data_IF_084605005127
#
_entry.id   IF_084605005127
#
_cell.length_a   1.000
_cell.length_b   1.000
_cell.length_c   1.000
_cell.angle_alpha   90.00
_cell.angle_beta   90.00
_cell.angle_gamma   90.00
#
_symmetry.space_group_name_H-M   'P 1'
#
loop_
_entity.id
_entity.type
_entity.pdbx_description
1 polymer ?
#
# COMPACT_ATOMS: atom_id res chain seq x y z
N UNK A 1 5.75 -22.60 -20.68
CA UNK A 1 4.44 -21.58 -20.95
C UNK A 1 3.59 -22.79 -20.86
N UNK A 2 2.19 -22.34 -19.98
CA UNK A 2 0.87 -23.95 -20.13
C UNK A 2 1.24 -24.91 -19.94
N UNK A 3 1.82 -25.14 -18.75
CA UNK A 3 1.92 -26.28 -18.19
C UNK A 3 1.58 -26.46 -16.29
N UNK A 4 0.40 -27.21 -16.21
CA UNK A 4 0.30 -26.71 -14.88
C UNK A 4 1.13 -27.83 -14.03
N UNK A 5 1.64 -26.72 -12.84
CA UNK A 5 3.05 -27.38 -12.60
C UNK A 5 2.14 -27.51 -11.10
N UNK A 6 1.87 -29.26 -10.54
CA UNK A 6 1.53 -28.84 -8.89
C UNK A 6 2.89 -28.68 -8.29
N UNK A 7 3.36 -27.66 -7.15
CA UNK A 7 4.73 -27.69 -6.81
C UNK A 7 3.06 -26.93 -5.44
N UNK A 8 3.66 -27.70 -3.86
CA UNK A 8 3.54 -26.92 -2.92
C UNK A 8 3.38 -25.33 -2.83
N UNK A 9 2.25 -24.86 -1.84
CA UNK A 9 2.43 -23.25 -2.06
C UNK A 9 4.20 -22.85 -1.28
N UNK A 10 4.31 -23.46 -0.55
CA UNK A 10 5.61 -23.40 0.30
C UNK A 10 6.65 -24.98 0.19
N UNK A 11 7.67 -24.84 0.21
CA UNK A 11 8.62 -25.58 0.26
C UNK A 11 9.32 -25.47 1.36
N UNK A 12 10.23 -27.17 1.87
CA UNK A 12 10.40 -27.27 2.76
C UNK A 12 11.54 -25.85 2.91
N UNK A 13 12.24 -25.57 2.18
CA UNK A 13 13.69 -24.55 2.12
C UNK A 13 12.56 -23.02 2.34
N UNK A 14 11.41 -22.81 1.89
CA UNK A 14 10.55 -21.92 2.00
C UNK A 14 10.23 -21.84 3.55
N UNK A 15 10.02 -23.08 4.05
CA UNK A 15 9.55 -22.96 5.44
C UNK A 15 10.93 -22.41 6.73
N UNK A 16 12.08 -22.94 5.95
CA UNK A 16 13.36 -21.90 6.65
C UNK A 16 13.45 -20.57 6.86
N UNK A 17 13.33 -20.47 5.20
CA UNK A 17 13.54 -19.34 4.85
C UNK A 17 12.38 -18.00 5.80
N UNK A 18 11.28 -18.61 6.29
CA UNK A 18 10.18 -17.62 6.74
C UNK A 18 10.40 -17.82 8.36
N UNK A 19 11.05 -19.07 9.24
CA UNK A 19 11.08 -18.90 10.09
C UNK A 19 12.36 -17.76 10.47
N UNK A 20 13.56 -18.32 9.54
CA UNK A 20 14.57 -17.05 9.88
C UNK A 20 14.02 -15.53 9.59
N UNK A 21 13.16 -15.41 8.91
CA UNK A 21 12.83 -13.69 8.59
C UNK A 21 11.58 -13.64 9.62
N UNK A 22 10.88 -14.54 10.29
CA UNK A 22 10.18 -14.09 11.55
C UNK A 22 11.02 -13.73 12.78
N UNK A 23 12.14 -14.11 12.94
CA UNK A 23 13.83 -14.44 14.11
C UNK A 23 13.88 -12.93 13.62
N UNK A 24 14.18 -13.08 12.80
CA UNK A 24 15.10 -11.41 11.94
C UNK A 24 13.83 -9.95 12.36
N UNK A 25 12.66 -10.72 12.57
CA UNK A 25 11.82 -9.40 12.71
C UNK A 25 11.01 -9.29 11.24
N UNK A 26 10.91 -9.23 10.05
CA UNK A 26 10.43 -8.72 8.97
C UNK A 26 9.08 -8.43 9.20
N UNK A 27 8.70 -7.09 8.10
CA UNK A 27 7.43 -6.59 7.96
C UNK A 27 6.65 -7.23 7.38
N UNK A 28 6.83 -7.64 6.22
CA UNK A 28 6.36 -8.79 5.13
C UNK A 28 6.65 -9.79 4.56
N UNK A 29 5.83 -10.56 4.18
CA UNK A 29 5.96 -11.89 3.10
C UNK A 29 5.79 -11.42 1.53
N UNK A 30 7.03 -11.61 0.84
CA UNK A 30 6.35 -11.50 -0.61
C UNK A 30 6.04 -12.80 -1.06
N UNK A 31 5.27 -13.28 -1.50
CA UNK A 31 4.99 -14.57 -1.98
C UNK A 31 4.67 -14.84 -3.56
N UNK A 32 6.24 -15.73 -3.52
CA UNK A 32 6.20 -16.09 -5.37
C UNK A 32 4.90 -16.97 -6.16
N UNK A 33 5.18 -16.61 -7.36
CA UNK A 33 4.43 -18.04 -8.04
C UNK A 33 2.85 -18.16 -7.23
N UNK A 34 1.84 -17.15 -6.27
CA UNK A 34 0.71 -17.66 -5.90
C UNK A 34 0.27 -17.69 -7.06
N UNK A 35 -0.82 -18.94 -7.23
CA UNK A 35 -1.57 -19.44 -8.26
C UNK A 35 -3.28 -19.25 -8.12
N UNK A 36 -3.80 -19.17 -6.63
CA UNK A 36 -4.58 -19.57 -5.77
C UNK A 36 -4.87 -19.06 -4.38
N UNK A 37 -5.91 -18.61 -3.49
CA UNK A 37 -5.87 -18.57 -2.47
C UNK A 37 -5.46 -19.54 -1.68
N UNK A 38 -5.54 -20.82 -1.60
CA UNK A 38 -4.59 -21.77 -1.29
C UNK A 38 -3.09 -21.56 -0.50
N UNK A 39 -2.70 -20.69 -1.62
CA UNK A 39 -1.19 -20.54 -1.69
C UNK A 39 -1.56 -19.84 -0.28
N UNK A 40 -2.28 -18.90 0.15
CA UNK A 40 -1.78 -17.86 1.00
C UNK A 40 -2.32 -18.41 2.67
N UNK A 41 -3.27 -19.09 2.57
CA UNK A 41 -4.11 -19.89 3.28
C UNK A 41 -2.96 -20.95 4.40
N UNK A 42 -2.19 -21.39 3.05
CA UNK A 42 -1.04 -22.55 3.58
C UNK A 42 -0.21 -21.59 3.81
N UNK A 43 0.78 -20.01 3.91
CA UNK A 43 1.49 -19.49 4.23
C UNK A 43 1.07 -19.17 5.81
N UNK A 44 -0.15 -18.61 5.60
CA UNK A 44 -0.67 -18.18 6.54
C UNK A 44 -0.74 -18.95 7.64
N UNK A 45 -1.34 -20.36 7.45
CA UNK A 45 -0.82 -21.63 8.86
C UNK A 45 0.38 -21.41 9.13
N UNK A 46 1.45 -21.75 8.01
CA UNK A 46 2.59 -22.06 8.64
C UNK A 46 3.63 -20.60 9.46
N UNK A 47 2.88 -19.32 9.07
CA UNK A 47 3.03 -18.22 9.85
C UNK A 47 2.18 -18.23 11.98
N UNK A 48 1.22 -18.74 11.48
CA UNK A 48 0.42 -19.07 12.90
C UNK A 48 1.37 -20.43 14.13
N UNK A 49 1.63 -21.08 13.12
CA UNK A 49 3.09 -22.53 13.72
C UNK A 49 4.03 -21.69 14.03
N UNK A 50 4.06 -20.29 13.41
CA UNK A 50 5.80 -19.82 14.19
C UNK A 50 5.35 -17.96 14.82
N UNK A 51 3.83 -18.44 15.51
CA UNK A 51 3.84 -17.65 16.78
C UNK A 51 3.96 -16.24 15.84
N UNK A 52 3.71 -15.84 14.37
CA UNK A 52 3.69 -14.48 14.01
C UNK A 52 2.34 -14.00 12.58
N UNK A 53 1.58 -14.68 13.31
CA UNK A 53 -0.07 -14.67 12.22
C UNK A 53 0.04 -13.10 11.72
N UNK A 54 0.88 -12.06 12.47
CA UNK A 54 0.59 -10.93 12.15
C UNK A 54 1.26 -10.12 10.80
N UNK A 55 2.19 -10.94 10.36
CA UNK A 55 2.65 -10.90 9.02
C UNK A 55 2.11 -10.97 8.19
N UNK A 56 1.86 -9.76 7.16
CA UNK A 56 1.29 -9.65 6.21
C UNK A 56 1.96 -9.98 5.11
N UNK A 57 0.82 -10.93 4.54
CA UNK A 57 1.35 -11.26 2.85
C UNK A 57 0.51 -10.67 1.54
N UNK A 58 1.64 -10.45 1.03
CA UNK A 58 1.65 -9.93 -0.34
C UNK A 58 1.61 -10.55 -1.77
N UNK A 59 0.69 -10.96 -1.96
CA UNK A 59 0.75 -12.23 -3.14
C UNK A 59 1.63 -12.03 -4.40
N UNK A 60 2.50 -11.99 -4.83
CA UNK A 60 2.77 -11.83 -6.23
C UNK A 60 2.36 -12.49 -7.85
N UNK A 61 1.74 -11.60 -8.41
CA UNK A 61 0.87 -11.81 -9.50
C UNK A 61 2.02 -12.25 -10.84
N UNK A 62 2.46 -13.43 -11.17
CA UNK A 62 3.32 -13.59 -12.25
C UNK A 62 2.91 -15.00 -13.04
N UNK A 63 1.73 -15.64 -13.16
CA UNK A 63 1.67 -15.86 -14.14
C UNK A 63 -0.22 -16.18 -14.57
N UNK A 64 -0.67 -16.79 -15.61
CA UNK A 64 -2.03 -17.14 -16.04
C UNK A 64 -3.34 -17.59 -14.99
N UNK A 65 -2.46 -18.67 -14.78
CA UNK A 65 -3.60 -18.83 -13.02
C UNK A 65 -3.93 -18.14 -12.21
N UNK A 66 -2.68 -17.23 -11.64
CA UNK A 66 -3.12 -16.25 -10.64
C UNK A 66 -3.95 -15.43 -11.24
N UNK A 67 -3.93 -14.66 -12.57
CA UNK A 67 -4.65 -13.81 -13.01
C UNK A 67 -6.17 -14.39 -13.27
N UNK A 68 -6.52 -15.91 -13.42
CA UNK A 68 -7.92 -16.11 -13.63
C UNK A 68 -8.30 -16.19 -11.93
N UNK A 69 -7.67 -16.25 -11.10
CA UNK A 69 -8.47 -16.92 -9.54
C UNK A 69 -7.59 -15.11 -8.79
N UNK A 70 -7.90 -14.20 -9.63
CA UNK A 70 -7.31 -12.82 -8.92
C UNK A 70 -7.98 -12.36 -7.89
N UNK A 71 -9.47 -12.40 -8.04
CA UNK A 71 -10.35 -11.84 -7.02
C UNK A 71 -10.49 -12.75 -5.76
N UNK A 72 -10.17 -14.15 -5.37
CA UNK A 72 -9.80 -14.91 -4.62
C UNK A 72 -8.67 -14.83 -3.70
N UNK A 73 -7.63 -14.75 -4.77
CA UNK A 73 -6.39 -14.28 -4.20
C UNK A 73 -5.98 -12.73 -3.26
N UNK A 74 -6.98 -11.75 -4.01
CA UNK A 74 -6.78 -10.60 -3.34
C UNK A 74 -8.14 -10.41 -2.11
N UNK A 75 -8.52 -11.39 -1.97
CA UNK A 75 -9.65 -11.30 -0.73
C UNK A 75 -8.40 -12.06 0.31
N UNK A 76 -7.69 -12.62 -0.11
CA UNK A 76 -7.24 -13.86 1.18
C UNK A 76 -6.34 -13.20 1.51
N UNK A 77 -5.30 -12.55 0.47
CA UNK A 77 -3.76 -11.49 0.49
C UNK A 77 -3.89 -10.40 1.18
N UNK A 78 -3.09 -9.77 1.82
CA UNK A 78 -2.81 -8.52 2.49
C UNK A 78 -2.35 -7.31 1.58
N UNK A 79 -1.96 -7.27 0.00
CA UNK A 79 -1.65 -7.12 -0.74
C UNK A 79 -1.50 -7.57 -1.78
N UNK A 80 -1.02 -7.32 -2.80
CA UNK A 80 -0.59 -7.50 -3.99
C UNK A 80 0.33 -7.25 -4.80
N UNK A 81 1.15 -7.75 -5.42
CA UNK A 81 2.53 -7.15 -6.32
C UNK A 81 2.22 -7.49 -7.79
N UNK A 82 1.76 -6.64 -8.65
CA UNK A 82 1.85 -6.97 -10.29
C UNK A 82 3.48 -7.32 -10.45
N UNK A 83 4.10 -8.58 -11.21
CA UNK A 83 5.43 -8.66 -11.49
C UNK A 83 4.88 -8.72 -12.79
N UNK A 84 6.17 -7.71 -13.55
CA UNK A 84 5.77 -7.91 -15.22
C UNK A 84 6.64 -8.86 -15.96
N UNK A 85 7.55 -9.00 -15.13
CA UNK A 85 8.77 -9.76 -15.68
C UNK A 85 8.73 -11.16 -16.23
N UNK A 86 8.19 -11.99 -14.72
CA UNK A 86 7.31 -12.86 -15.04
C UNK A 86 6.20 -13.37 -15.61
N UNK A 87 5.12 -12.52 -15.38
CA UNK A 87 4.18 -12.43 -16.07
C UNK A 87 4.06 -12.43 -17.82
N UNK A 88 4.86 -11.26 -18.07
CA UNK A 88 5.16 -11.25 -19.98
C UNK A 88 5.81 -12.45 -20.66
N UNK A 89 6.35 -13.61 -19.62
CA UNK A 89 6.81 -14.84 -20.14
C UNK A 89 5.23 -15.35 -20.46
N UNK A 90 4.49 -15.44 -19.36
CA UNK A 90 2.93 -16.54 -19.89
C UNK A 90 1.86 -16.18 -20.36
N UNK A 91 2.10 -14.66 -20.36
CA UNK A 91 1.02 -14.41 -20.88
C UNK A 91 1.26 -13.27 -21.97
N UNK A 92 0.30 -12.97 -23.29
CA UNK A 92 0.92 -12.17 -24.10
C UNK A 92 1.51 -10.86 -24.05
N UNK A 93 2.15 -10.27 -24.27
CA UNK A 93 2.71 -8.74 -23.82
C UNK A 93 1.92 -7.78 -24.00
N UNK A 94 1.39 -7.65 -25.08
CA UNK A 94 -0.17 -6.53 -25.56
C UNK A 94 -1.41 -7.09 -24.52
N UNK A 95 -1.34 -7.65 -23.94
CA UNK A 95 -2.52 -8.27 -22.74
C UNK A 95 -1.84 -7.46 -21.21
N UNK A 96 -0.98 -7.38 -20.70
CA UNK A 96 -0.14 -6.88 -19.82
C UNK A 96 -0.25 -5.82 -19.10
N UNK A 97 -0.60 -4.56 -19.83
CA UNK A 97 -1.12 -3.62 -19.76
C UNK A 97 -2.79 -3.66 -19.21
N UNK A 98 -3.61 -4.28 -19.95
CA UNK A 98 -4.94 -4.48 -19.55
C UNK A 98 -5.09 -4.66 -18.06
N UNK A 99 -4.28 -6.05 -18.17
CA UNK A 99 -4.62 -7.01 -16.92
C UNK A 99 -3.66 -6.23 -15.72
N UNK A 100 -2.61 -5.36 -15.57
CA UNK A 100 -2.33 -4.90 -14.35
C UNK A 100 -3.38 -3.84 -14.33
N UNK A 101 -3.60 -2.77 -14.83
CA UNK A 101 -4.78 -1.96 -14.63
C UNK A 101 -6.06 -2.32 -13.76
N UNK A 102 -6.33 -4.09 -14.36
CA UNK A 102 -7.45 -4.50 -13.58
C UNK A 102 -7.00 -4.70 -12.41
N UNK A 103 -6.04 -5.42 -12.16
CA UNK A 103 -5.24 -5.88 -10.80
C UNK A 103 -5.46 -4.23 -10.34
N UNK A 104 -4.75 -3.29 -10.48
CA UNK A 104 -4.56 -2.16 -9.41
C UNK A 104 -6.29 -1.80 -9.17
N UNK A 105 -7.08 -1.22 -10.29
CA UNK A 105 -8.41 -1.27 -9.79
C UNK A 105 -9.14 -2.31 -8.84
N UNK A 106 -9.11 -3.09 -8.82
CA UNK A 106 -9.88 -4.37 -7.86
C UNK A 106 -8.58 -4.57 -6.55
N UNK A 107 -7.91 -4.22 -6.56
CA UNK A 107 -6.61 -3.83 -5.20
C UNK A 107 -7.27 -2.48 -4.42
N UNK A 108 -7.26 -1.64 -5.13
CA UNK A 108 -8.09 -0.11 -4.63
C UNK A 108 -9.14 -0.48 -4.13
N UNK A 109 -10.49 -1.03 -4.75
CA UNK A 109 -11.76 -1.58 -4.68
C UNK A 109 -11.81 -2.42 -3.14
N UNK A 110 -10.72 -4.05 -3.29
CA UNK A 110 -10.80 -4.25 -1.76
C UNK A 110 -9.68 -3.53 -0.43
N UNK A 111 -9.57 -2.48 -0.85
CA UNK A 111 -8.59 -1.58 0.09
C UNK A 111 -6.99 -2.18 0.43
N UNK A 112 -6.57 -3.18 -0.47
CA UNK A 112 -5.36 -4.02 -0.96
C UNK A 112 -4.15 -3.29 -1.23
N UNK A 113 -2.98 -2.57 -0.55
CA UNK A 113 -1.98 -2.25 -1.29
C UNK A 113 -1.63 -2.93 -2.56
N UNK A 114 -0.94 -2.58 -3.76
CA UNK A 114 -0.41 -2.60 -4.16
C UNK A 114 0.68 -2.29 -5.04
N UNK A 115 1.75 -3.19 -5.46
CA UNK A 115 3.13 -2.45 -5.60
C UNK A 115 3.66 -2.81 -7.01
N UNK A 116 3.69 -1.82 -7.79
CA UNK A 116 4.17 -2.11 -9.58
C UNK A 116 5.66 -2.99 -9.61
N UNK A 117 5.75 -3.95 -9.73
CA UNK A 117 7.07 -4.58 -9.78
C UNK A 117 7.87 -4.73 -11.55
N UNK A 118 9.59 -4.95 -11.63
CA UNK A 118 10.26 -5.21 -12.21
C UNK A 118 10.20 -3.97 -13.85
N UNK A 119 11.29 -3.91 -14.18
CA UNK A 119 11.92 -3.83 -15.67
C UNK A 119 10.71 -2.39 -15.27
N UNK A 120 10.80 -0.99 -14.52
CA UNK A 120 10.72 -0.03 -14.04
C UNK A 120 11.47 1.10 -14.76
N UNK A 121 13.24 0.81 -14.88
CA UNK A 121 14.30 1.77 -14.82
C UNK A 121 15.02 0.63 -15.70
N UNK A 122 14.84 -0.44 -15.92
CA UNK A 122 15.92 -1.40 -16.35
C UNK A 122 17.08 -0.89 -16.95
N UNK A 123 17.21 -0.30 -18.28
CA UNK A 123 18.33 0.50 -18.31
C UNK A 123 19.28 0.63 -18.24
N UNK A 124 18.82 1.75 -16.71
CA UNK A 124 19.99 2.18 -15.55
C UNK A 124 20.33 1.00 -14.80
N UNK A 125 20.51 0.00 -14.75
CA UNK A 125 21.12 -0.79 -14.51
C UNK A 125 22.50 -0.64 -15.36
N UNK A 126 22.95 -0.15 -16.31
CA UNK A 126 24.03 0.49 -17.12
C UNK A 126 24.02 1.87 -17.64
N UNK A 127 23.15 2.42 -17.82
CA UNK A 127 23.28 3.80 -17.93
C UNK A 127 22.70 4.76 -16.63
N UNK A 128 23.20 5.87 -16.55
CA UNK A 128 22.84 6.90 -16.03
C UNK A 128 21.74 7.65 -16.01
N UNK A 129 21.35 7.16 -17.34
CA UNK A 129 19.40 7.97 -17.68
C UNK A 129 18.38 6.63 -18.34
N UNK A 130 17.49 6.43 -17.64
CA UNK A 130 16.05 6.04 -18.38
C UNK A 130 15.93 6.25 -20.35
N UNK A 131 15.29 5.49 -20.01
CA UNK A 131 14.72 5.54 -22.12
C UNK A 131 13.37 6.19 -21.09
N UNK A 132 12.98 6.93 -22.25
CA UNK A 132 11.60 8.04 -22.69
C UNK A 132 10.41 6.67 -21.98
N UNK A 133 10.44 5.51 -22.79
CA UNK A 133 9.21 4.39 -22.32
C UNK A 133 9.38 4.20 -21.14
N UNK A 134 10.26 3.93 -20.35
CA UNK A 134 10.51 3.87 -19.13
C UNK A 134 10.12 4.91 -17.82
N UNK A 135 10.57 5.87 -18.26
CA UNK A 135 9.77 7.36 -17.58
C UNK A 135 8.23 7.40 -17.83
N UNK A 136 7.78 7.28 -18.84
CA UNK A 136 5.95 6.71 -19.47
C UNK A 136 5.15 5.79 -18.45
N UNK A 137 6.47 4.53 -18.39
CA UNK A 137 5.85 3.32 -17.77
C UNK A 137 5.82 3.91 -16.03
N UNK A 138 6.68 4.27 -15.21
CA UNK A 138 6.93 4.60 -14.15
C UNK A 138 5.49 5.87 -13.70
N UNK A 139 5.49 6.81 -14.95
CA UNK A 139 4.35 7.93 -14.81
C UNK A 139 2.94 6.90 -14.98
N UNK A 140 2.55 6.30 -15.70
CA UNK A 140 1.62 5.46 -15.65
C UNK A 140 1.02 4.51 -14.68
N UNK A 141 2.44 4.44 -13.97
CA UNK A 141 1.75 3.55 -12.53
C UNK A 141 1.44 4.36 -11.78
N UNK A 142 1.49 5.40 -11.10
CA UNK A 142 1.34 6.53 -10.69
C UNK A 142 -0.30 6.73 -10.91
N UNK A 143 -0.57 7.18 -12.58
CA UNK A 143 -1.63 7.34 -13.22
C UNK A 143 -2.73 6.30 -12.63
N UNK A 144 -2.55 5.13 -13.00
CA UNK A 144 -3.34 3.90 -12.66
C UNK A 144 -3.71 4.02 -11.14
N UNK A 145 -3.20 4.69 -10.12
CA UNK A 145 -3.18 4.35 -8.59
C UNK A 145 -2.42 3.39 -8.27
N UNK A 146 -1.09 2.83 -8.43
CA UNK A 146 -0.81 2.17 -7.59
C UNK A 146 -0.14 2.86 -6.36
N UNK A 147 0.58 2.10 -5.43
CA UNK A 147 1.01 2.01 -4.01
C UNK A 147 1.85 2.18 -4.18
N UNK A 148 2.57 1.56 -4.30
CA UNK A 148 4.41 2.13 -4.43
C UNK A 148 4.96 1.59 -5.90
N UNK A 149 5.84 1.90 -6.23
CA UNK A 149 6.99 0.99 -7.66
C UNK A 149 8.26 0.62 -6.95
N UNK A 150 8.36 -0.69 -7.50
CA UNK A 150 9.67 -1.15 -7.10
C UNK A 150 10.85 -1.22 -7.95
N UNK A 151 12.40 -0.74 -7.40
CA UNK A 151 13.29 -1.17 -8.35
C UNK A 151 13.94 -2.70 -7.77
N UNK A 152 14.22 -3.65 -8.76
CA UNK A 152 14.90 -4.30 -8.87
C UNK A 152 16.38 -4.60 -9.16
N UNK A 153 16.92 -5.05 -10.15
CA UNK A 153 18.33 -5.08 -10.51
C UNK A 153 19.04 -3.46 -10.89
N UNK A 154 18.11 -2.76 -11.08
CA UNK A 154 18.64 -1.20 -11.32
C UNK A 154 19.35 -0.67 -9.57
N UNK A 155 19.04 -1.38 -8.52
CA UNK A 155 19.20 -1.03 -7.13
C UNK A 155 20.24 -2.33 -6.32
N UNK A 156 20.07 -3.25 -6.97
CA UNK A 156 20.47 -4.75 -6.29
C UNK A 156 22.01 -4.98 -7.01
N UNK A 157 22.58 -4.66 -8.04
CA UNK A 157 23.26 -4.83 -9.37
C UNK A 157 23.98 -3.82 -10.23
N UNK A 158 22.98 -2.92 -10.14
CA UNK A 158 23.57 -2.13 -11.22
C UNK A 158 24.52 -1.07 -10.97
N UNK A 159 25.23 -0.29 -11.76
CA UNK A 159 26.03 0.68 -11.98
C UNK A 159 25.92 1.65 -11.19
N UNK A 160 24.27 2.23 -11.24
CA UNK A 160 23.42 3.87 -11.00
C UNK A 160 22.90 3.65 -10.11
N UNK A 161 22.70 2.77 -8.87
CA UNK A 161 21.65 2.35 -7.86
C UNK A 161 21.11 3.76 -7.40
N UNK A 162 21.98 5.12 -6.75
CA UNK A 162 21.55 5.90 -6.57
C UNK A 162 20.41 7.04 -7.32
N UNK A 163 21.27 7.32 -8.85
CA UNK A 163 20.52 8.01 -9.92
C UNK A 163 18.99 7.25 -10.21
N UNK A 164 19.22 6.07 -10.30
CA UNK A 164 18.29 5.17 -10.33
C UNK A 164 16.89 5.34 -9.16
N UNK A 165 16.72 5.14 -8.53
CA UNK A 165 15.95 5.86 -7.07
C UNK A 165 15.65 7.60 -7.15
N UNK A 166 16.89 8.41 -7.85
CA UNK A 166 16.06 9.41 -7.17
C UNK A 166 15.53 10.11 -8.97
N UNK A 167 15.74 9.42 -9.65
CA UNK A 167 15.03 8.88 -11.18
C UNK A 167 13.51 8.56 -10.90
N UNK A 168 13.26 7.44 -10.04
CA UNK A 168 11.84 6.90 -9.45
C UNK A 168 11.37 8.01 -8.59
N UNK A 169 12.35 8.51 -7.75
CA UNK A 169 11.58 10.09 -7.21
C UNK A 169 10.93 10.87 -7.76
N UNK A 170 11.73 11.40 -8.73
CA UNK A 170 11.24 12.96 -9.37
C UNK A 170 10.34 12.32 -10.51
N UNK A 171 10.22 11.13 -11.55
CA UNK A 171 8.93 10.84 -11.61
C UNK A 171 7.68 10.75 -11.32
N UNK A 172 7.98 10.11 -9.96
CA UNK A 172 6.48 10.08 -9.39
C UNK A 172 6.13 11.28 -8.76
N UNK A 173 6.97 12.27 -7.83
CA UNK A 173 6.67 13.24 -7.38
C UNK A 173 5.96 14.29 -8.75
N UNK A 174 6.61 14.15 -9.65
CA UNK A 174 6.43 15.38 -10.67
C UNK A 174 4.73 14.75 -11.61
N UNK A 175 4.50 13.05 -11.66
CA UNK A 175 3.44 12.84 -12.09
C UNK A 175 2.26 13.25 -10.47
N UNK A 176 2.40 13.27 -9.66
CA UNK A 176 1.62 13.59 -8.64
C UNK A 176 1.55 14.76 -8.69
N UNK A 177 2.54 15.92 -8.61
CA UNK A 177 1.45 16.99 -9.17
C UNK A 177 0.61 17.37 -10.66
N UNK A 178 0.76 16.40 -11.53
CA UNK A 178 0.07 16.30 -12.50
C UNK A 178 -1.73 16.01 -12.61
N UNK A 179 -1.87 14.99 -11.46
CA UNK A 179 -2.61 14.18 -11.07
C UNK A 179 -4.02 15.40 -11.53
N UNK A 180 -5.20 14.13 -12.12
CA UNK A 180 -6.53 15.00 -11.82
C UNK A 180 -7.22 14.21 -10.47
N UNK A 181 -6.87 14.87 -9.26
CA UNK A 181 -6.97 14.35 -7.74
C UNK A 181 -8.72 14.13 -7.63
N UNK A 182 -9.81 15.09 -8.26
CA UNK A 182 -10.85 14.98 -8.21
C UNK A 182 -11.69 14.16 -9.16
N UNK A 183 -11.15 13.39 -10.20
CA UNK A 183 -11.53 12.81 -10.71
C UNK A 183 -11.23 11.55 -10.43
N UNK A 184 -9.82 11.36 -9.57
CA UNK A 184 -9.26 10.66 -8.99
C UNK A 184 -10.33 9.99 -7.50
N UNK A 185 -10.70 10.81 -6.73
CA UNK A 185 -11.90 10.64 -5.97
C UNK A 185 -13.43 10.54 -6.26
N UNK A 186 -13.83 10.99 -7.31
CA UNK A 186 -15.51 10.74 -8.28
C UNK A 186 -14.96 9.11 -8.66
N UNK A 187 -13.88 8.82 -8.88
CA UNK A 187 -13.83 7.08 -9.38
C UNK A 187 -13.91 6.08 -8.16
N UNK A 188 -13.11 6.47 -7.14
CA UNK A 188 -13.32 5.83 -6.30
C UNK A 188 -14.30 5.84 -4.98
N UNK A 189 -15.17 6.98 -5.11
CA UNK A 189 -16.89 7.23 -4.65
C UNK A 189 -17.78 5.99 -5.49
N UNK A 190 -17.55 6.09 -6.75
CA UNK A 190 -18.22 5.04 -7.55
C UNK A 190 -17.79 3.67 -7.29
N UNK A 191 -16.72 3.44 -7.24
CA UNK A 191 -16.38 1.83 -6.93
C UNK A 191 -15.65 1.55 -5.58
N UNK A 192 -16.25 2.43 -4.55
CA UNK A 192 -15.88 2.00 -3.42
C UNK A 192 -16.76 0.86 -2.81
N UNK A 193 -16.25 -0.06 -1.69
CA UNK A 193 -16.44 -0.85 -0.99
C UNK A 193 -17.78 -0.43 -0.20
N UNK A 194 -19.26 -0.51 0.21
CA UNK A 194 -20.53 -0.14 1.33
C UNK A 194 -19.85 -0.74 2.33
N UNK A 195 -19.73 0.16 3.28
CA UNK A 195 -19.56 0.39 4.44
C UNK A 195 -19.23 1.43 5.69
N UNK A 196 -19.21 1.30 6.80
CA UNK A 196 -18.88 2.74 7.92
C UNK A 196 -17.41 3.02 7.61
N UNK A 197 -16.53 1.95 7.87
CA UNK A 197 -14.58 3.00 7.21
C UNK A 197 -14.78 3.05 5.58
N UNK A 198 -15.33 3.42 4.50
CA UNK A 198 -15.21 3.16 3.59
C UNK A 198 -16.10 4.99 3.88
N UNK A 199 -17.39 4.69 4.34
CA UNK A 199 -17.87 6.04 4.51
C UNK A 199 -17.14 7.15 4.78
N UNK A 200 -16.67 6.95 6.39
CA UNK A 200 -15.92 7.87 6.83
C UNK A 200 -14.67 8.17 6.40
N UNK A 201 -13.89 7.37 5.57
CA UNK A 201 -12.79 7.33 4.56
C UNK A 201 -12.54 8.40 3.59
N UNK A 202 -14.16 8.71 2.66
CA UNK A 202 -14.54 9.04 1.95
C UNK A 202 -15.27 10.55 2.56
N UNK A 203 -15.69 10.51 3.77
CA UNK A 203 -16.27 11.48 3.88
C UNK A 203 -14.70 12.69 4.61
N UNK A 204 -14.03 11.94 4.97
CA UNK A 204 -12.57 12.40 5.51
C UNK A 204 -11.44 12.88 4.33
N UNK A 205 -11.78 12.52 3.58
CA UNK A 205 -10.95 12.99 2.14
C UNK A 205 -11.59 14.51 1.68
N UNK A 206 -13.00 14.00 1.36
CA UNK A 206 -14.18 15.15 0.79
C UNK A 206 -13.81 16.11 1.14
N UNK A 207 -13.85 16.21 3.08
CA UNK A 207 -13.98 17.01 4.14
C UNK A 207 -12.68 18.02 3.51
N UNK A 208 -11.02 17.03 3.87
CA UNK A 208 -10.20 17.83 3.82
C UNK A 208 -10.15 18.67 2.55
N UNK A 209 -10.36 18.45 1.20
CA UNK A 209 -10.84 19.38 0.04
C UNK A 209 -11.32 20.13 0.47
N UNK A 210 -12.75 20.43 0.41
CA UNK A 210 -13.47 21.38 0.73
C UNK A 210 -13.10 22.36 2.25
N UNK A 211 -12.13 22.42 2.29
CA UNK A 211 -11.67 23.00 3.72
C UNK A 211 -10.62 23.41 3.43
N UNK A 212 -9.67 22.98 2.05
CA UNK A 212 -8.14 22.94 1.71
C UNK A 212 -6.96 22.79 2.77
N UNK A 213 -7.54 21.46 3.54
CA UNK A 213 -6.68 21.05 4.85
C UNK A 213 -5.53 20.88 4.57
N UNK A 214 -4.54 20.86 5.32
CA UNK A 214 -2.74 20.68 4.85
C UNK A 214 -2.90 19.26 4.90
N UNK A 215 -3.36 18.74 5.35
CA UNK A 215 -3.16 17.23 6.13
C UNK A 215 -4.10 16.37 6.49
N UNK A 216 -4.11 14.95 6.38
CA UNK A 216 -5.56 14.16 7.17
C UNK A 216 -4.37 13.63 8.00
N UNK A 217 -5.41 13.54 9.59
CA UNK A 217 -4.71 12.73 10.39
C UNK A 217 -5.66 11.31 10.61
N UNK A 218 -4.67 10.24 10.85
CA UNK A 218 -5.45 9.06 11.29
C UNK A 218 -4.97 8.67 11.90
N UNK A 219 -4.82 8.48 13.75
CA UNK A 219 -4.31 7.92 14.69
C UNK A 219 -5.14 6.31 14.63
N UNK A 220 -4.41 5.38 14.36
CA UNK A 220 -4.79 3.96 14.54
C UNK A 220 -3.59 3.05 15.28
N UNK A 221 -4.02 2.32 15.87
CA UNK A 221 -2.95 1.85 16.19
C UNK A 221 -2.61 0.21 15.30
N UNK A 222 -3.68 -0.46 14.31
CA UNK A 222 -3.30 -1.21 13.09
C UNK A 222 -2.91 -0.43 11.71
N UNK A 223 -2.81 0.70 11.69
CA UNK A 223 -2.88 1.52 10.23
C UNK A 223 -4.05 1.07 9.39
N UNK A 224 -5.03 0.66 10.17
CA UNK A 224 -6.72 0.32 9.22
C UNK A 224 -7.14 1.19 8.89
N UNK A 225 -7.41 2.45 9.43
CA UNK A 225 -8.39 3.73 9.41
C UNK A 225 -7.25 4.61 8.14
N UNK A 226 -5.79 4.68 8.54
CA UNK A 226 -4.69 5.35 7.61
C UNK A 226 -4.95 4.37 6.38
N UNK A 227 -4.93 3.18 6.31
CA UNK A 227 -5.07 2.42 4.80
C UNK A 227 -6.33 2.54 3.46
N UNK A 228 -7.52 3.00 4.98
CA UNK A 228 -8.76 2.75 4.03
C UNK A 228 -8.84 4.51 3.67
N UNK A 229 -8.14 5.67 4.63
CA UNK A 229 -8.33 6.88 4.13
C UNK A 229 -7.22 6.98 2.32
N UNK A 230 -5.97 6.44 2.47
CA UNK A 230 -5.32 5.92 1.72
C UNK A 230 -5.94 5.25 0.12
N UNK A 231 -6.82 5.01 0.38
CA UNK A 231 -7.29 4.29 -1.08
C UNK A 231 -8.40 5.18 -1.87
N UNK A 232 -8.51 6.41 -1.44
CA UNK A 232 -9.59 7.00 -2.18
C UNK A 232 -8.69 8.20 -2.80
N UNK A 233 -6.28 8.47 -2.70
CA UNK A 233 -5.58 9.15 -3.13
C UNK A 233 -5.58 10.20 -2.99
N UNK A 234 -6.24 11.02 -1.91
CA UNK A 234 -6.07 12.41 -1.99
C UNK A 234 -4.91 13.20 -1.91
N UNK A 235 -4.64 14.56 -2.54
CA UNK A 235 -3.60 15.38 -3.16
C UNK A 235 -2.86 15.45 -1.76
N UNK A 236 -3.47 15.91 -0.35
CA UNK A 236 -2.76 16.21 0.79
C UNK A 236 -2.33 14.63 1.48
N UNK A 237 -1.34 15.33 2.03
CA UNK A 237 -0.42 14.04 2.83
C UNK A 237 -1.22 13.22 4.18
N UNK A 238 -1.37 12.05 4.53
CA UNK A 238 -1.70 11.18 5.32
C UNK A 238 -0.89 11.31 6.53
N UNK A 239 -1.30 11.53 7.75
CA UNK A 239 -0.15 11.53 8.90
C UNK A 239 -0.68 10.52 9.43
N UNK A 240 -0.15 9.17 9.29
CA UNK A 240 -0.64 7.77 10.39
C UNK A 240 0.30 7.86 11.50
N UNK A 241 -0.76 7.98 12.23
CA UNK A 241 -0.31 8.25 14.29
C UNK A 241 -0.80 6.80 15.03
N UNK A 242 0.73 6.08 14.99
CA UNK A 242 0.30 5.13 16.13
C UNK A 242 1.34 4.61 16.94
N UNK A 243 1.16 3.78 18.09
CA UNK A 243 2.01 3.38 19.07
C UNK A 243 3.03 2.62 18.49
N UNK A 244 2.66 1.21 17.60
CA UNK A 244 2.68 0.26 17.27
C UNK A 244 4.18 -0.03 15.97
N UNK A 245 5.00 0.19 17.08
CA UNK A 245 6.41 0.26 15.43
C UNK A 245 6.31 -0.69 13.91
N UNK A 246 5.34 -2.11 14.45
CA UNK A 246 5.08 -2.60 13.21
C UNK A 246 4.31 -1.85 12.30
N UNK A 247 3.11 -1.48 12.80
CA UNK A 247 2.42 -0.34 11.79
C UNK A 247 2.86 0.79 11.23
N UNK A 248 3.52 1.32 12.19
CA UNK A 248 4.48 2.06 11.96
C UNK A 248 5.00 2.01 10.44
N UNK A 249 6.01 0.86 10.45
CA UNK A 249 6.95 0.23 8.90
C UNK A 249 5.66 -0.05 8.26
N UNK A 250 4.68 -0.86 8.47
CA UNK A 250 3.64 -0.94 7.18
C UNK A 250 2.71 0.23 6.00
N UNK A 251 3.06 1.19 7.41
CA UNK A 251 2.32 1.95 6.56
C UNK A 251 2.66 2.85 5.85
N UNK A 252 4.35 2.49 5.30
CA UNK A 252 4.84 2.94 4.51
C UNK A 252 4.69 2.67 3.08
N UNK A 253 3.63 1.76 3.01
CA UNK A 253 3.49 1.40 1.57
C UNK A 253 2.21 1.53 0.99
N UNK A 254 1.43 2.53 2.14
CA UNK A 254 0.25 3.00 1.45
C UNK A 254 0.85 4.42 0.72
N UNK A 255 -0.58 4.72 -0.51
CA UNK A 255 -0.45 5.35 -1.23
C UNK A 255 -0.66 6.83 -0.04
N UNK A 256 0.75 8.25 0.05
CA UNK A 256 0.68 9.29 0.65
C UNK A 256 0.74 9.70 1.92
N UNK A 257 1.21 8.47 2.42
CA UNK A 257 0.87 8.25 3.87
C UNK A 257 2.57 8.51 4.48
N UNK A 258 2.81 9.17 5.68
CA UNK A 258 3.78 9.15 6.24
C UNK A 258 3.24 9.10 7.86
N UNK A 259 3.75 7.80 8.32
CA UNK A 259 3.70 7.52 9.78
C UNK A 259 4.55 7.96 10.68
N UNK A 260 4.01 8.28 11.89
CA UNK A 260 4.36 8.44 13.04
C UNK A 260 4.28 7.73 14.44
N UNK A 261 5.32 7.96 14.91
CA UNK A 261 5.53 7.04 16.16
C UNK A 261 4.55 8.01 17.50
N UNK A 262 3.85 7.49 17.94
CA UNK A 262 3.01 8.13 19.40
C UNK A 262 3.30 7.32 20.32
N UNK A 263 2.53 7.60 21.61
CA UNK A 263 2.53 6.70 22.73
C UNK A 263 1.44 6.16 22.47
N UNK A 264 0.72 5.22 23.26
CA UNK A 264 -0.59 4.95 23.68
C UNK A 264 -1.57 5.97 24.03
N UNK A 265 -2.77 6.11 23.18
CA UNK A 265 -3.61 7.22 23.26
C UNK A 265 -4.91 6.35 23.84
N UNK A 266 -5.43 6.87 25.60
CA UNK A 266 -6.31 6.48 25.98
C UNK A 266 -7.37 6.72 25.91
N UNK A 267 -8.11 8.10 25.37
CA UNK A 267 -9.11 8.67 25.83
C UNK A 267 -9.05 9.88 24.64
N UNK A 268 -10.92 10.43 23.46
CA UNK A 268 -10.67 10.94 22.63
C UNK A 268 -9.64 12.10 22.44
N UNK A 269 -9.89 12.90 23.74
CA UNK A 269 -9.07 13.71 24.19
C UNK A 269 -7.53 13.83 23.84
N UNK A 270 -7.13 12.63 24.28
CA UNK A 270 -5.78 12.30 24.27
C UNK A 270 -5.28 12.22 22.90
N UNK A 271 -6.40 11.65 21.77
CA UNK A 271 -5.94 11.12 20.40
C UNK A 271 -5.96 12.69 19.85
N UNK A 272 -6.84 13.84 20.04
CA UNK A 272 -7.12 15.03 19.07
C UNK A 272 -5.49 15.80 19.87
N UNK A 273 -5.79 16.16 20.86
CA UNK A 273 -4.49 16.95 21.75
C UNK A 273 -3.14 16.20 20.92
N UNK A 274 -2.98 14.87 21.81
CA UNK A 274 -1.59 13.76 20.85
C UNK A 274 -1.26 14.17 19.56
N UNK A 275 -2.13 14.13 18.91
CA UNK A 275 -2.06 14.16 17.48
C UNK A 275 -1.62 15.64 17.17
N UNK A 276 -1.67 16.57 17.40
CA UNK A 276 -1.51 17.63 17.38
C UNK A 276 0.15 18.10 17.75
N UNK A 277 0.31 17.90 18.75
CA UNK A 277 1.35 17.99 19.00
C UNK A 277 2.36 17.30 18.16
N UNK A 278 1.89 16.12 18.55
CA UNK A 278 3.22 15.55 17.13
C UNK A 278 3.45 15.97 15.82
N UNK A 279 2.30 16.52 15.13
CA UNK A 279 2.62 17.10 13.92
C UNK A 279 3.16 18.44 14.37
N UNK A 280 2.76 19.55 15.21
CA UNK A 280 3.76 20.79 15.62
C UNK A 280 4.84 20.15 15.58
N UNK A 281 5.34 19.57 16.91
CA UNK A 281 6.86 18.53 17.37
C UNK A 281 7.70 18.52 15.71
N UNK A 282 7.06 17.55 14.97
CA UNK A 282 7.55 17.42 13.54
C UNK A 282 7.36 18.17 12.50
N UNK A 283 7.11 19.37 12.51
CA UNK A 283 6.74 20.93 11.78
C UNK A 283 6.02 20.40 10.31
N UNK A 284 5.06 19.42 10.72
CA UNK A 284 4.06 18.78 9.93
C UNK A 284 2.75 19.76 9.45
N UNK A 285 2.78 20.81 11.06
CA UNK A 285 1.49 21.79 10.92
C UNK A 285 1.72 22.62 11.24
N UNK A 286 1.20 23.81 10.88
CA UNK A 286 1.59 25.09 11.74
C UNK A 286 0.19 26.04 12.71
N UNK A 287 0.41 26.57 13.66
CA UNK A 287 -1.08 27.30 14.07
C UNK A 287 -1.41 28.06 13.05
N UNK A 288 -2.70 27.63 12.87
CA UNK A 288 -3.61 28.63 12.23
C UNK A 288 -3.73 27.58 10.70
N UNK A 289 -3.26 25.98 10.47
CA UNK A 289 -3.44 25.45 9.19
C UNK A 289 -4.96 24.85 9.34
N UNK A 290 -5.29 23.85 8.72
CA UNK A 290 -6.57 23.70 8.77
C UNK A 290 -6.61 22.32 9.21
N UNK A 291 -7.15 21.53 9.34
CA UNK A 291 -6.50 19.53 9.34
C UNK A 291 -7.78 18.91 9.44
N UNK A 292 -7.52 18.00 9.01
CA UNK A 292 -8.38 16.93 9.10
C UNK A 292 -8.27 15.78 10.14
N UNK A 293 -8.80 15.31 11.10
CA UNK A 293 -8.47 14.10 12.02
C UNK A 293 -9.85 13.30 11.84
N UNK A 294 -9.53 12.01 11.77
CA UNK A 294 -10.27 10.65 11.50
C UNK A 294 -9.52 9.85 12.04
N UNK A 295 -10.93 9.04 13.52
CA UNK A 295 -9.94 8.07 14.26
C UNK A 295 -11.50 7.13 14.68
N UNK A 296 -10.78 6.09 15.10
CA UNK A 296 -12.10 5.12 15.56
C UNK A 296 -12.25 5.45 17.38
N UNK A 297 -13.24 5.65 17.56
CA UNK A 297 -13.01 5.56 19.06
C UNK A 297 -12.10 4.13 19.74
N UNK A 298 -11.92 5.00 21.04
CA UNK A 298 -11.16 3.92 21.88
C UNK A 298 -11.89 3.00 22.89
N UNK A 299 -12.17 1.87 22.23
CA UNK A 299 -12.94 0.84 23.33
C UNK A 299 -12.26 -0.08 23.86
N UNK A 300 -12.43 0.35 25.02
CA UNK A 300 -12.16 -0.76 26.59
C UNK A 300 -12.05 -2.81 25.89
N UNK A 301 -12.86 -3.10 24.50
CA UNK A 301 -13.19 -4.01 24.03
C UNK A 301 -12.61 -4.04 22.64
N UNK A 302 -11.36 -4.73 22.79
CA UNK A 302 -10.72 -4.62 21.44
C UNK A 302 -11.60 -5.06 19.73
N UNK A 303 -12.44 -5.58 20.23
CA UNK A 303 -13.74 -6.24 19.21
C UNK A 303 -14.31 -5.39 18.80
N UNK A 304 -14.65 -4.30 19.08
CA UNK A 304 -16.01 -3.66 18.90
C UNK A 304 -15.46 -1.57 18.50
N UNK A 305 -14.57 -1.86 18.32
CA UNK A 305 -14.51 -0.34 17.59
C UNK A 305 -14.35 0.04 16.10
N UNK A 306 -16.11 0.55 16.22
CA UNK A 306 -16.36 0.05 14.66
C UNK A 306 -17.12 1.38 14.14
N UNK A 307 -16.93 2.54 15.25
CA UNK A 307 -17.33 3.98 14.65
C UNK A 307 -16.36 4.70 14.45
N UNK A 308 -16.56 5.28 13.23
CA UNK A 308 -15.17 6.38 12.99
C UNK A 308 -15.53 7.89 13.46
N UNK A 309 -14.74 8.99 13.89
CA UNK A 309 -15.16 10.29 14.05
C UNK A 309 -14.10 11.35 13.00
N UNK A 310 -15.05 12.19 12.68
CA UNK A 310 -14.16 13.18 11.57
C UNK A 310 -14.27 14.14 12.82
N UNK A 311 -12.93 14.99 12.70
CA UNK A 311 -13.25 16.31 13.46
C UNK A 311 -12.40 16.79 12.21
N UNK A 312 -12.44 18.59 12.82
CA UNK A 312 -11.90 19.48 12.39
C UNK A 312 -11.30 20.43 13.08
N UNK A 313 -9.97 20.40 12.64
CA UNK A 313 -9.05 21.14 13.93
C UNK A 313 -8.57 22.55 13.09
N UNK A 314 -8.04 23.18 13.99
CA UNK A 314 -7.95 24.58 13.75
C UNK A 314 -6.64 24.75 14.60
#
# INVERSE_FOLDING_TARGET
PNVPVRLPAITDKDREDIRFGVEQGIDFIAASFVLNAECIVEIRAFLKECDAPYIPIIAKIENAEGIKNIDEIIRCADGIMVARGDLGVEIPAEEVPYLQKMIIQKCNYYYKPVIRARQMLDSMIRNPRPTRAEVTDVANAVYDGTDAVMLSGETAQGKYPLEALQMMVHIVENTEEHLDYDLMLKKAEEHRMKGISSAIGHASVTTAYNLGAKCIITPSVSGATTRVVSKFKPKMPIIGVTPNERSLRRMQIYWGVEPIKSIQFNTTEDICSGAIELLSANQMADTGDDDVLTAGFPSQNLNSAKEGIINMMR
#
